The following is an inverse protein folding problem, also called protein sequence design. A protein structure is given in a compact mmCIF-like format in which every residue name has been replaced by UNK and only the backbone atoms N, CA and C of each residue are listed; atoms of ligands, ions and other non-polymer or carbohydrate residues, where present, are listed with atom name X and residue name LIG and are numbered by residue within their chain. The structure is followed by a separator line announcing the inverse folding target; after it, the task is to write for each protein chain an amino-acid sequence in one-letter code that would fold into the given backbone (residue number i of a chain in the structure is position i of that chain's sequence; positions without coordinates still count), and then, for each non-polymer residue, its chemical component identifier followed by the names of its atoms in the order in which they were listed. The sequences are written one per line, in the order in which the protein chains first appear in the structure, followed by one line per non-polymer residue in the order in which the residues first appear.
data_IF_480724417219
#
_entry.id   IF_480724417219
#
_cell.length_a   1.000
_cell.length_b   1.000
_cell.length_c   1.000
_cell.angle_alpha   90.00
_cell.angle_beta   90.00
_cell.angle_gamma   90.00
#
_symmetry.space_group_name_H-M   'P 1'
#
loop_
_entity.id
_entity.type
_entity.pdbx_description
1 polymer ?
#
# COMPACT_ATOMS: atom_id res chain seq x y z
N UNK A 1 -14.30 -23.17 -5.98
CA UNK A 1 -13.60 -23.12 -6.25
C UNK A 1 -12.97 -24.36 -7.03
N UNK A 2 -12.25 -24.72 -7.53
CA UNK A 2 -11.29 -25.92 -8.39
C UNK A 2 -11.87 -27.30 -7.70
N UNK A 3 -11.54 -27.53 -6.35
CA UNK A 3 -12.13 -28.44 -6.05
C UNK A 3 -13.41 -28.59 -5.63
N UNK A 4 -14.07 -28.02 -5.92
CA UNK A 4 -15.71 -27.75 -5.98
C UNK A 4 -16.25 -27.13 -4.54
N UNK A 5 -15.58 -26.49 -3.94
CA UNK A 5 -15.53 -25.86 -2.93
C UNK A 5 -15.99 -24.69 -3.39
N UNK A 6 -17.62 -23.95 -2.22
CA UNK A 6 -17.75 -23.02 -2.55
C UNK A 6 -17.66 -22.09 -1.44
N UNK A 7 -17.68 -20.56 -1.10
CA UNK A 7 -18.25 -19.70 0.17
C UNK A 7 -19.68 -18.94 -0.15
N UNK A 8 -20.54 -19.41 0.56
CA UNK A 8 -21.96 -18.98 0.75
C UNK A 8 -22.04 -17.55 1.78
N UNK A 9 -22.13 -16.52 1.56
CA UNK A 9 -22.44 -14.80 2.28
C UNK A 9 -24.06 -15.14 1.92
N UNK A 10 -24.74 -14.63 3.08
CA UNK A 10 -25.60 -14.17 3.13
C UNK A 10 -26.19 -13.05 4.29
N UNK A 11 -27.46 -12.71 4.44
CA UNK A 11 -28.29 -12.14 5.60
C UNK A 11 -28.66 -12.79 6.83
N UNK A 12 -28.51 -13.69 7.63
CA UNK A 12 -29.54 -14.46 8.05
C UNK A 12 -30.64 -13.30 8.97
N UNK A 13 -32.22 -12.90 8.36
CA UNK A 13 -33.26 -12.25 9.07
C UNK A 13 -33.29 -13.06 10.64
N UNK A 14 -32.68 -12.32 11.69
CA UNK A 14 -33.50 -13.22 12.63
C UNK A 14 -34.90 -12.20 13.22
N UNK A 15 -35.56 -13.28 13.59
CA UNK A 15 -37.31 -13.20 13.60
C UNK A 15 -36.95 -11.89 15.12
N UNK A 16 -37.54 -10.80 15.12
CA UNK A 16 -37.42 -9.80 16.50
C UNK A 16 -37.81 -10.47 17.79
N UNK A 17 -38.50 -11.45 17.91
CA UNK A 17 -39.50 -12.39 18.50
C UNK A 17 -38.55 -13.17 19.64
N UNK A 18 -37.61 -13.72 18.91
CA UNK A 18 -36.79 -14.43 19.70
C UNK A 18 -35.39 -13.63 20.65
N UNK A 19 -35.77 -13.66 22.05
CA UNK A 19 -34.61 -13.08 22.61
C UNK A 19 -33.20 -13.72 22.48
N UNK A 20 -32.55 -12.25 22.15
CA UNK A 20 -31.14 -12.60 21.34
C UNK A 20 -29.70 -13.11 22.07
N UNK A 21 -30.51 -15.02 21.92
CA UNK A 21 -29.38 -15.98 22.27
C UNK A 21 -28.41 -16.39 21.34
N UNK A 22 -27.33 -16.03 21.32
CA UNK A 22 -26.21 -16.38 20.26
C UNK A 22 -26.21 -17.75 20.01
N UNK A 23 -26.76 -18.25 18.61
CA UNK A 23 -27.15 -19.48 18.02
C UNK A 23 -25.89 -18.82 17.08
N UNK A 24 -24.75 -19.96 16.71
CA UNK A 24 -23.86 -20.34 15.90
C UNK A 24 -24.98 -20.47 14.85
N UNK A 25 -24.40 -20.28 13.48
CA UNK A 25 -24.92 -20.46 12.24
C UNK A 25 -24.72 -22.18 11.95
N UNK A 26 -26.13 -22.76 11.12
CA UNK A 26 -26.51 -24.20 11.59
C UNK A 26 -25.91 -24.16 9.75
N UNK A 27 -25.49 -25.59 9.20
CA UNK A 27 -25.60 -25.80 7.86
C UNK A 27 -26.98 -25.62 7.25
N UNK A 28 -27.93 -25.81 7.78
CA UNK A 28 -29.28 -25.83 7.53
C UNK A 28 -29.11 -24.87 7.31
N UNK A 29 -29.35 -23.67 7.95
CA UNK A 29 -28.99 -22.04 7.48
C UNK A 29 -28.62 -21.92 6.47
N UNK A 30 -27.36 -22.30 5.85
CA UNK A 30 -27.08 -21.91 4.93
C UNK A 30 -27.29 -22.22 3.70
N UNK A 31 -28.12 -23.94 3.78
CA UNK A 31 -28.62 -24.83 2.62
C UNK A 31 -29.33 -23.27 2.24
N UNK A 32 -30.80 -23.05 3.26
CA UNK A 32 -32.11 -22.19 3.00
C UNK A 32 -31.64 -20.99 1.92
N UNK A 33 -30.60 -20.35 2.71
CA UNK A 33 -29.90 -19.27 1.73
C UNK A 33 -29.30 -19.57 0.11
N UNK A 34 -28.68 -20.44 0.34
CA UNK A 34 -28.58 -21.00 -1.15
C UNK A 34 -29.26 -21.57 -1.85
N UNK A 35 -30.68 -22.29 -1.34
CA UNK A 35 -31.30 -22.69 -2.50
C UNK A 35 -32.24 -21.50 -2.55
N UNK A 36 -32.43 -20.36 -1.55
CA UNK A 36 -32.61 -18.81 -2.02
C UNK A 36 -31.87 -18.01 -2.94
N UNK A 37 -30.63 -18.44 -3.58
CA UNK A 37 -29.69 -17.51 -4.12
C UNK A 37 -29.62 -18.56 -5.38
N UNK A 38 -29.61 -19.68 -5.38
CA UNK A 38 -29.85 -20.54 -6.54
C UNK A 38 -30.35 -21.61 -6.10
N UNK A 39 -31.48 -21.64 -6.41
CA UNK A 39 -32.76 -22.67 -6.91
C UNK A 39 -32.17 -24.12 -7.48
N UNK A 40 -31.87 -25.31 -7.03
CA UNK A 40 -31.84 -26.71 -7.21
C UNK A 40 -30.69 -26.81 -7.99
N UNK A 41 -29.80 -26.29 -7.24
CA UNK A 41 -27.94 -26.22 -7.71
C UNK A 41 -27.32 -27.56 -6.83
N UNK A 42 -28.23 -27.75 -5.51
CA UNK A 42 -27.29 -28.71 -4.94
C UNK A 42 -27.47 -28.76 -3.37
N UNK A 43 -26.72 -29.74 -2.94
CA UNK A 43 -26.86 -29.99 -1.32
C UNK A 43 -25.33 -29.51 -0.84
N UNK A 44 -25.45 -28.78 0.14
CA UNK A 44 -23.87 -28.18 0.99
C UNK A 44 -23.87 -29.41 1.96
N UNK A 45 -22.64 -29.60 1.60
CA UNK A 45 -22.44 -30.46 2.76
C UNK A 45 -20.64 -30.95 3.08
N UNK A 46 -20.14 -31.14 4.38
CA UNK A 46 -18.84 -30.84 4.92
C UNK A 46 -18.17 -29.38 5.37
N UNK A 47 -18.51 -28.85 6.18
CA UNK A 47 -18.43 -27.33 6.23
C UNK A 47 -17.07 -26.67 6.93
N UNK A 48 -16.38 -26.65 6.24
CA UNK A 48 -15.07 -26.22 7.17
C UNK A 48 -14.75 -25.10 7.76
N UNK A 49 -15.89 -24.32 7.74
CA UNK A 49 -15.78 -23.18 8.55
C UNK A 49 -17.11 -22.27 8.52
N UNK A 50 -18.13 -22.16 9.76
CA UNK A 50 -19.13 -21.55 9.55
C UNK A 50 -18.90 -20.50 10.88
N UNK A 51 -19.43 -18.92 9.94
CA UNK A 51 -19.75 -18.01 11.15
C UNK A 51 -20.68 -16.72 11.23
N UNK A 52 -21.07 -16.32 11.68
CA UNK A 52 -22.10 -15.34 11.75
C UNK A 52 -21.45 -13.90 12.67
N UNK A 53 -21.33 -12.90 11.21
CA UNK A 53 -20.53 -11.79 12.22
C UNK A 53 -21.50 -10.57 11.81
N UNK A 54 -21.56 -9.51 13.06
CA UNK A 54 -22.30 -8.19 12.82
C UNK A 54 -21.73 -7.56 12.43
N UNK A 55 -22.46 -6.86 11.14
CA UNK A 55 -21.71 -6.10 10.68
C UNK A 55 -21.55 -4.83 11.51
N UNK A 56 -20.56 -4.03 12.33
CA UNK A 56 -20.05 -3.46 12.52
C UNK A 56 -19.77 -1.66 11.91
N UNK A 57 -19.84 -0.90 11.91
CA UNK A 57 -19.29 0.38 11.55
C UNK A 57 -18.68 1.27 12.04
N UNK A 58 -17.14 1.01 12.48
CA UNK A 58 -17.06 2.00 13.67
C UNK A 58 -15.68 2.68 13.22
N UNK A 59 -15.11 4.02 13.58
CA UNK A 59 -14.14 3.88 13.10
C UNK A 59 -13.37 5.48 14.14
N UNK A 60 -12.42 5.57 14.93
CA UNK A 60 -11.92 6.60 16.11
C UNK A 60 -11.74 7.69 15.21
N UNK A 61 -11.41 9.07 15.79
CA UNK A 61 -11.31 10.32 15.27
C UNK A 61 -9.80 10.38 14.87
N UNK A 62 -9.42 10.23 16.04
CA UNK A 62 -7.67 9.87 16.03
C UNK A 62 -6.95 8.70 16.06
N UNK A 63 -5.66 7.89 15.70
CA UNK A 63 -5.05 6.95 15.54
C UNK A 63 -4.20 7.19 16.33
N UNK A 64 -3.63 8.53 17.18
CA UNK A 64 -2.67 9.03 18.04
C UNK A 64 -2.96 10.10 19.18
N UNK A 65 -3.04 9.38 20.00
CA UNK A 65 -3.01 10.32 21.21
C UNK A 65 -1.97 10.63 22.27
N UNK A 66 -0.74 11.21 21.65
CA UNK A 66 0.22 11.27 22.60
C UNK A 66 1.28 10.01 22.49
N UNK A 67 1.38 9.45 23.81
CA UNK A 67 2.23 7.92 23.70
C UNK A 67 0.76 6.60 23.30
N UNK A 68 -0.53 7.09 23.20
CA UNK A 68 -1.36 5.99 22.62
C UNK A 68 -1.54 5.87 20.92
N UNK A 69 -1.78 4.81 21.11
CA UNK A 69 -1.87 4.20 19.42
C UNK A 69 -2.77 3.48 19.15
N UNK A 70 -3.79 3.22 17.92
CA UNK A 70 -4.33 1.89 17.81
C UNK A 70 -4.58 2.08 16.31
N UNK A 71 -4.43 0.52 16.17
CA UNK A 71 -4.40 0.45 14.13
C UNK A 71 -5.29 -0.78 13.63
N UNK A 72 -5.50 -1.25 13.14
CA UNK A 72 -6.59 -2.24 12.51
C UNK A 72 -7.55 -2.07 12.96
N UNK A 73 -8.74 -3.19 13.29
CA UNK A 73 -9.63 -3.31 14.11
C UNK A 73 -10.16 -2.56 15.16
N UNK A 74 -8.76 -2.06 16.20
CA UNK A 74 -9.13 -1.34 16.96
C UNK A 74 -9.35 0.49 16.77
N UNK A 75 -8.72 0.57 15.26
CA UNK A 75 -8.96 2.30 14.50
C UNK A 75 -10.26 2.37 13.81
N UNK A 76 -10.38 1.06 13.57
CA UNK A 76 -11.33 1.00 12.10
C UNK A 76 -12.26 -0.37 12.13
N UNK A 77 -13.40 -0.35 11.76
CA UNK A 77 -13.80 -1.57 11.65
C UNK A 77 -14.87 -1.20 10.50
N UNK A 78 -15.15 -2.09 9.53
CA UNK A 78 -15.55 -1.91 8.30
C UNK A 78 -16.21 -2.91 7.27
N UNK A 79 -17.43 -2.94 6.83
CA UNK A 79 -18.07 -4.12 5.87
C UNK A 79 -16.75 -5.18 5.32
N UNK A 80 -16.85 -6.79 5.73
CA UNK A 80 -15.75 -7.54 4.85
C UNK A 80 -15.92 -7.68 3.45
N UNK A 81 -17.05 -6.87 2.49
CA UNK A 81 -17.46 -6.75 1.61
C UNK A 81 -16.08 -6.09 0.39
N UNK A 82 -14.91 -5.53 1.66
CA UNK A 82 -13.91 -5.26 -0.07
C UNK A 82 -12.39 -6.07 0.64
N UNK A 83 -12.71 -7.16 1.28
CA UNK A 83 -11.81 -7.75 1.72
C UNK A 83 -10.15 -7.21 2.23
N UNK A 84 -10.88 -6.24 3.04
CA UNK A 84 -9.68 -5.17 2.93
C UNK A 84 -9.43 -4.75 4.37
N UNK A 85 -10.06 -5.19 5.13
CA UNK A 85 -9.84 -4.60 6.60
C UNK A 85 -8.57 -5.35 7.49
N UNK A 86 -8.11 -6.66 7.20
CA UNK A 86 -6.85 -7.40 7.52
C UNK A 86 -5.56 -6.63 7.14
N UNK A 87 -5.67 -6.48 5.50
CA UNK A 87 -4.72 -5.80 4.63
C UNK A 87 -4.49 -3.96 5.26
N UNK A 88 -5.84 -3.30 5.42
CA UNK A 88 -5.15 -1.80 6.03
C UNK A 88 -4.61 -2.24 7.25
N UNK A 89 -5.09 -3.23 8.08
CA UNK A 89 -4.48 -3.07 9.51
C UNK A 89 -3.41 -3.45 9.79
N UNK A 90 -2.68 -4.60 8.45
CA UNK A 90 -1.26 -4.98 8.59
C UNK A 90 -0.39 -3.58 7.96
N UNK A 91 -1.36 -2.71 6.96
CA UNK A 91 -0.34 -1.57 6.47
C UNK A 91 -0.25 -0.57 7.19
N UNK A 92 -1.25 -0.59 8.47
CA UNK A 92 -1.17 0.65 9.62
C UNK A 92 0.10 0.31 10.36
N UNK A 93 0.10 -1.09 10.80
CA UNK A 93 1.20 -1.67 11.62
C UNK A 93 2.59 -1.72 11.29
N UNK A 94 2.41 -1.93 9.83
CA UNK A 94 3.94 -1.40 8.82
C UNK A 94 4.28 0.01 9.27
N UNK A 95 3.27 1.19 8.66
CA UNK A 95 3.78 2.35 8.98
C UNK A 95 3.94 3.04 10.23
N UNK A 96 3.35 2.66 11.32
CA UNK A 96 3.85 2.99 12.64
C UNK A 96 5.24 2.19 12.94
N UNK A 97 5.38 0.81 12.64
CA UNK A 97 6.27 0.36 13.17
C UNK A 97 7.96 0.72 13.37
N UNK A 98 8.34 1.16 12.17
CA UNK A 98 9.84 2.01 11.31
C UNK A 98 9.33 3.03 12.88
N UNK A 99 8.68 3.76 12.43
CA UNK A 99 8.72 5.06 13.70
C UNK A 99 8.62 5.21 15.05
N UNK A 100 8.12 3.67 15.36
CA UNK A 100 8.55 3.79 16.59
C UNK A 100 9.84 3.12 17.04
N UNK A 101 10.36 2.34 15.86
CA UNK A 101 11.79 1.84 16.09
C UNK A 101 12.46 2.43 16.16
N UNK A 102 12.78 3.74 14.98
CA UNK A 102 13.22 4.56 14.90
C UNK A 102 13.73 5.84 16.24
N UNK A 103 12.20 5.95 16.75
CA UNK A 103 12.24 7.02 18.33
C UNK A 103 13.15 6.53 19.58
N UNK A 104 12.31 4.97 19.19
CA UNK A 104 12.84 4.42 20.42
C UNK A 104 14.41 3.84 20.31
N UNK A 105 15.29 3.79 18.95
CA UNK A 105 16.88 3.68 19.06
C UNK A 105 16.99 5.16 19.42
N UNK A 106 16.86 6.18 18.69
CA UNK A 106 17.56 7.34 18.31
C UNK A 106 17.44 8.41 20.09
N UNK A 107 16.66 7.49 20.68
CA UNK A 107 15.95 8.24 22.23
C UNK A 107 16.14 9.94 22.00
N UNK A 108 16.45 10.57 23.17
CA UNK A 108 16.34 11.83 23.63
C UNK A 108 17.40 12.98 22.16
N UNK A 109 17.65 12.24 21.65
CA UNK A 109 18.69 13.11 20.19
C UNK A 109 17.56 13.48 18.95
N UNK A 110 16.43 13.08 19.17
CA UNK A 110 15.50 12.99 17.66
C UNK A 110 13.86 13.95 18.70
N UNK A 111 14.56 14.72 19.87
CA UNK A 111 13.26 15.81 20.67
C UNK A 111 13.05 16.64 19.88
N UNK A 112 11.94 16.61 19.24
CA UNK A 112 10.80 17.32 18.21
C UNK A 112 10.80 16.61 17.29
N UNK A 113 11.66 15.66 16.85
CA UNK A 113 11.53 15.59 14.87
C UNK A 113 10.69 14.15 15.23
N UNK A 114 10.91 13.25 16.33
CA UNK A 114 9.97 12.17 17.13
C UNK A 114 8.59 12.42 17.22
N UNK A 115 8.21 13.50 17.78
CA UNK A 115 6.72 13.85 17.82
C UNK A 115 6.38 14.06 16.34
N UNK A 116 6.06 15.37 15.58
CA UNK A 116 6.60 15.09 13.83
C UNK A 116 6.10 13.81 13.40
N UNK A 117 7.19 12.95 13.37
CA UNK A 117 7.10 11.76 13.14
C UNK A 117 5.76 10.57 13.32
N UNK A 118 6.46 10.95 14.69
CA UNK A 118 4.93 9.85 15.29
C UNK A 118 3.30 10.68 14.78
N UNK A 119 3.17 11.90 15.00
CA UNK A 119 1.63 12.62 14.39
C UNK A 119 1.46 12.21 12.66
N UNK A 120 2.71 12.10 11.38
CA UNK A 120 2.41 11.39 10.77
C UNK A 120 1.81 10.20 10.42
N UNK A 121 1.74 9.48 11.27
CA UNK A 121 1.14 8.30 11.93
C UNK A 121 -0.54 8.51 11.64
N UNK A 122 -1.13 8.96 12.05
CA UNK A 122 -2.00 9.94 12.38
C UNK A 122 -2.39 10.77 10.88
N UNK A 123 -1.38 11.88 10.34
CA UNK A 123 -2.15 12.20 9.14
C UNK A 123 -1.89 11.25 7.94
N UNK A 124 -1.31 10.13 7.90
CA UNK A 124 -1.41 9.40 6.62
C UNK A 124 -2.54 7.97 6.98
N UNK A 125 -2.92 7.18 8.07
CA UNK A 125 -3.58 6.15 7.78
C UNK A 125 -4.75 6.87 8.83
N UNK A 126 -5.23 7.48 9.27
CA UNK A 126 -6.59 8.09 9.73
C UNK A 126 -7.41 8.21 8.77
N UNK A 127 -6.97 9.08 7.46
CA UNK A 127 -7.32 9.43 6.24
C UNK A 127 -8.14 8.33 5.42
N UNK A 128 -6.92 7.57 5.12
CA UNK A 128 -7.16 6.22 4.74
C UNK A 128 -8.31 5.08 5.06
N UNK A 129 -8.63 5.20 6.54
CA UNK A 129 -9.27 4.33 7.22
C UNK A 129 -10.88 4.79 6.87
N UNK A 130 -11.02 6.30 6.90
CA UNK A 130 -11.79 7.04 7.15
C UNK A 130 -12.71 6.88 5.34
N UNK A 131 -11.35 7.02 4.50
CA UNK A 131 -12.53 6.74 3.50
C UNK A 131 -13.14 4.99 2.92
N UNK A 132 -11.58 4.62 3.73
CA UNK A 132 -12.16 2.89 3.03
C UNK A 132 -13.78 2.97 4.07
N UNK A 133 -13.96 2.95 5.11
CA UNK A 133 -15.44 3.55 5.76
C UNK A 133 -16.27 3.77 5.02
N UNK A 134 -15.99 5.21 4.58
CA UNK A 134 -17.21 5.49 3.59
C UNK A 134 -17.34 4.92 2.52
N UNK A 135 -16.15 4.24 1.83
CA UNK A 135 -16.34 3.97 0.49
C UNK A 135 -16.53 2.42 0.62
N UNK A 136 -16.77 1.56 1.59
CA UNK A 136 -17.03 0.28 1.56
C UNK A 136 -18.79 0.00 1.90
N UNK A 137 -19.16 1.01 2.93
CA UNK A 137 -20.41 1.38 3.05
C UNK A 137 -21.64 1.18 2.02
N UNK A 138 -21.17 2.36 0.84
CA UNK A 138 -21.74 2.37 -0.10
C UNK A 138 -21.71 0.86 -0.86
N UNK A 139 -21.12 0.46 -1.27
CA UNK A 139 -20.68 -1.10 -2.48
C UNK A 139 -20.88 -1.98 -1.71
N UNK A 140 -21.34 -1.94 0.10
CA UNK A 140 -21.53 -3.60 0.77
C UNK A 140 -23.01 -3.07 0.34
N UNK A 141 -23.53 -2.05 0.99
CA UNK A 141 -25.18 -1.26 1.24
C UNK A 141 -25.86 -1.58 -0.32
N UNK A 142 -24.94 -1.40 -1.43
CA UNK A 142 -25.72 -2.10 -2.72
C UNK A 142 -25.86 -3.49 -2.77
N UNK A 143 -24.50 -4.27 -2.57
CA UNK A 143 -24.30 -5.11 -3.29
C UNK A 143 -25.50 -6.51 -2.16
N UNK A 144 -25.85 -6.28 -0.68
CA UNK A 144 -26.50 -6.48 0.03
C UNK A 144 -27.77 -6.31 0.31
N UNK A 145 -27.83 -5.63 -0.69
CA UNK A 145 -29.78 -4.83 -1.16
C UNK A 145 -30.79 -6.38 -1.23
N UNK A 146 -31.50 -6.81 -0.62
CA UNK A 146 -32.41 -7.62 -0.70
C UNK A 146 -33.27 -7.04 -1.29
N UNK A 147 -33.67 -5.99 -1.73
CA UNK A 147 -34.49 -5.68 -2.73
C UNK A 147 -34.82 -6.08 -4.10
N UNK A 148 -35.82 -6.57 -4.37
CA UNK A 148 -36.42 -7.38 -5.73
C UNK A 148 -35.69 -6.48 -6.98
N UNK A 149 -36.02 -4.74 -7.07
CA UNK A 149 -36.02 -4.21 -8.11
C UNK A 149 -34.47 -4.10 -8.29
N UNK A 150 -33.98 -4.06 -7.27
CA UNK A 150 -32.67 -3.69 -6.69
C UNK A 150 -31.61 -4.78 -7.40
N UNK A 151 -31.99 -6.22 -7.00
CA UNK A 151 -31.65 -7.52 -7.59
C UNK A 151 -31.63 -7.37 -9.11
N UNK A 152 -32.56 -6.94 -9.49
CA UNK A 152 -33.02 -7.14 -10.98
C UNK A 152 -32.08 -6.03 -11.64
N UNK A 153 -31.93 -4.81 -11.51
CA UNK A 153 -31.30 -3.48 -12.16
C UNK A 153 -30.05 -3.85 -11.96
N UNK A 154 -29.66 -4.49 -10.67
CA UNK A 154 -27.70 -4.91 -10.01
C UNK A 154 -27.57 -5.96 -11.47
N UNK A 155 -28.08 -7.52 -11.59
CA UNK A 155 -27.88 -8.02 -12.08
C UNK A 155 -28.23 -7.55 -14.19
N UNK A 156 -28.98 -6.64 -13.90
CA UNK A 156 -29.16 -6.46 -15.42
C UNK A 156 -27.50 -5.18 -15.52
N UNK A 157 -27.07 -4.35 -14.52
CA UNK A 157 -26.07 -3.42 -15.18
C UNK A 157 -25.11 -4.48 -15.11
N UNK A 158 -24.38 -5.49 -14.36
CA UNK A 158 -23.60 -5.93 -13.81
C UNK A 158 -23.24 -6.80 -15.21
N UNK A 159 -24.02 -7.13 -15.81
CA UNK A 159 -23.58 -8.01 -17.46
C UNK A 159 -23.39 -7.12 -17.87
N UNK A 160 -23.49 -5.68 -17.97
CA UNK A 160 -22.86 -4.62 -18.91
C UNK A 160 -21.79 -4.16 -18.16
N UNK A 161 -21.65 -3.71 -17.58
CA UNK A 161 -20.45 -2.84 -16.96
C UNK A 161 -19.42 -4.24 -16.85
N UNK A 162 -19.45 -5.49 -15.95
CA UNK A 162 -18.40 -6.47 -16.07
C UNK A 162 -17.46 -6.30 -17.39
N UNK A 163 -18.37 -6.81 -18.33
CA UNK A 163 -17.88 -6.76 -20.13
C UNK A 163 -16.80 -5.34 -20.20
N UNK A 164 -17.64 -4.44 -19.80
CA UNK A 164 -16.67 -3.19 -19.86
C UNK A 164 -15.77 -2.72 -19.43
N UNK A 165 -15.65 -2.88 -17.86
CA UNK A 165 -14.39 -3.02 -17.09
C UNK A 165 -13.60 -3.43 -17.37
N UNK A 166 -13.54 -5.09 -17.58
CA UNK A 166 -12.92 -5.93 -18.23
C UNK A 166 -12.44 -5.75 -19.56
N UNK A 167 -12.72 -5.29 -20.63
CA UNK A 167 -12.85 -4.86 -21.87
C UNK A 167 -11.18 -4.07 -22.10
N UNK A 168 -11.50 -3.15 -20.79
CA UNK A 168 -9.56 -2.61 -21.12
C UNK A 168 -9.09 -2.73 -19.79
N UNK A 169 -7.70 -2.34 -20.70
CA UNK A 169 -6.63 -3.11 -20.25
C UNK A 169 -6.60 -2.19 -18.38
N UNK A 170 -6.43 -0.62 -18.64
CA UNK A 170 -6.75 0.24 -17.81
C UNK A 170 -7.74 0.67 -16.51
N UNK A 171 -8.71 0.01 -17.46
CA UNK A 171 -9.92 -0.28 -16.10
C UNK A 171 -9.57 -0.81 -15.30
N UNK A 172 -8.97 -2.33 -16.16
CA UNK A 172 -8.93 -3.47 -14.92
C UNK A 172 -7.80 -3.17 -14.21
N UNK A 173 -6.84 -2.23 -14.27
CA UNK A 173 -5.26 -1.84 -13.61
C UNK A 173 -6.02 -1.09 -12.39
N UNK A 174 -7.03 -0.14 -12.72
CA UNK A 174 -7.80 0.81 -11.59
C UNK A 174 -8.84 0.31 -10.68
N UNK A 175 -9.56 -0.61 -11.12
CA UNK A 175 -9.98 -2.03 -10.31
C UNK A 175 -8.69 -2.52 -9.45
N UNK A 176 -7.68 -3.03 -9.89
CA UNK A 176 -6.91 -4.10 -9.30
C UNK A 176 -6.47 -2.66 -8.27
N UNK A 177 -6.05 -1.40 -8.39
CA UNK A 177 -5.15 -0.86 -7.74
C UNK A 177 -6.17 -0.34 -6.68
N UNK A 178 -7.20 -0.36 -6.55
CA UNK A 178 -7.92 -0.13 -5.94
C UNK A 178 -8.20 -1.27 -4.66
N UNK A 179 -9.07 -2.24 -5.36
CA UNK A 179 -8.52 -3.32 -4.37
C UNK A 179 -7.55 -4.00 -3.64
N UNK A 180 -6.49 -4.28 -4.52
CA UNK A 180 -5.51 -4.66 -3.76
C UNK A 180 -5.04 -3.53 -2.86
N UNK A 181 -5.28 -2.55 -2.78
CA UNK A 181 -4.59 -0.99 -1.68
C UNK A 181 -3.08 -0.57 -1.98
N UNK A 182 -3.02 -0.93 -3.49
CA UNK A 182 -1.34 -0.65 -3.59
C UNK A 182 -1.50 1.14 -4.08
N UNK A 183 -2.96 1.49 -4.49
CA UNK A 183 -2.96 2.81 -4.80
C UNK A 183 -3.40 3.75 -3.61
N UNK A 184 -2.76 3.33 -2.53
CA UNK A 184 -2.64 4.38 -1.58
C UNK A 184 -1.44 5.16 -1.46
N UNK A 185 -1.80 7.06 -1.58
CA UNK A 185 -1.22 7.76 -1.18
C UNK A 185 -0.76 8.68 -0.61
N UNK A 186 0.66 8.88 0.33
CA UNK A 186 0.40 9.54 1.28
C UNK A 186 0.78 11.04 1.18
N UNK A 187 0.82 11.92 0.21
CA UNK A 187 0.92 12.63 -0.66
C UNK A 187 1.29 14.04 0.32
N UNK A 188 0.33 13.95 1.41
CA UNK A 188 -0.08 14.79 2.56
C UNK A 188 0.73 15.19 3.94
N UNK A 189 1.50 13.72 3.36
CA UNK A 189 2.34 13.58 5.08
C UNK A 189 3.44 15.23 4.90
N UNK A 190 3.72 14.93 6.22
CA UNK A 190 4.39 16.37 6.67
C UNK A 190 5.81 15.59 6.80
N UNK A 191 6.51 14.37 6.43
CA UNK A 191 7.65 13.90 6.26
C UNK A 191 7.61 13.45 4.54
N UNK A 192 6.88 13.52 4.00
CA UNK A 192 7.20 13.46 2.22
C UNK A 192 7.58 14.80 1.46
N UNK A 193 8.31 14.42 0.50
CA UNK A 193 8.41 15.67 -0.66
C UNK A 193 9.22 15.10 -1.69
N UNK A 194 8.53 16.12 -3.04
CA UNK A 194 9.47 15.86 -4.29
C UNK A 194 10.35 17.41 -4.22
N UNK A 195 11.11 16.77 -4.67
CA UNK A 195 12.43 17.74 -5.35
C UNK A 195 11.27 18.92 -6.34
N UNK A 196 11.84 19.93 -6.41
CA UNK A 196 11.41 21.66 -6.79
C UNK A 196 12.41 21.23 -8.80
N UNK A 197 11.40 21.32 -9.53
CA UNK A 197 11.91 20.99 -11.33
C UNK A 197 11.76 19.68 -11.12
N UNK A 198 11.45 18.88 -10.54
CA UNK A 198 11.05 17.38 -10.76
C UNK A 198 9.38 17.07 -11.17
N UNK A 199 9.00 16.74 -12.73
CA UNK A 199 7.97 16.77 -13.42
C UNK A 199 7.74 15.09 -13.99
N UNK A 200 8.04 14.00 -13.09
CA UNK A 200 7.91 12.44 -13.05
C UNK A 200 6.42 12.54 -13.21
N UNK A 201 5.96 11.20 -13.16
CA UNK A 201 4.53 10.39 -12.71
C UNK A 201 4.23 10.62 -11.51
N UNK A 202 5.66 10.14 -10.19
CA UNK A 202 5.25 9.94 -9.04
C UNK A 202 5.86 10.98 -8.35
N UNK A 203 5.69 10.68 -6.72
CA UNK A 203 5.89 12.01 -5.90
C UNK A 203 6.50 11.45 -4.33
N UNK A 204 6.46 12.25 -3.79
CA UNK A 204 6.34 11.93 -2.34
C UNK A 204 5.60 11.65 -1.66
N UNK A 205 5.27 10.34 -0.93
CA UNK A 205 4.14 9.88 -0.36
C UNK A 205 3.44 8.98 -1.14
N UNK A 206 3.51 8.59 -2.59
CA UNK A 206 3.51 7.36 -3.25
C UNK A 206 4.28 6.25 -3.12
N UNK A 207 3.34 4.95 -3.14
CA UNK A 207 4.33 3.78 -3.08
C UNK A 207 5.65 3.52 -3.81
N UNK A 208 6.50 3.25 -3.20
CA UNK A 208 7.84 3.26 -4.47
C UNK A 208 7.12 2.04 -5.21
N UNK A 209 7.39 2.00 -6.97
CA UNK A 209 7.27 1.39 -7.92
C UNK A 209 7.92 0.27 -8.31
N UNK A 210 7.38 -1.04 -7.87
CA UNK A 210 8.35 -2.08 -8.30
C UNK A 210 8.09 -2.88 -9.40
N UNK A 211 9.06 -3.51 -9.87
CA UNK A 211 9.77 -4.12 -11.19
C UNK A 211 10.45 -4.91 -11.23
N UNK A 212 10.42 -5.61 -12.38
CA UNK A 212 11.40 -6.71 -12.36
C UNK A 212 13.31 -5.87 -12.69
N UNK A 213 14.24 -6.15 -12.83
CA UNK A 213 15.67 -5.79 -12.42
C UNK A 213 16.58 -6.91 -12.56
N UNK A 214 17.66 -7.21 -12.93
CA UNK A 214 19.12 -8.03 -13.16
C UNK A 214 19.75 -7.31 -12.03
N UNK A 215 19.83 -8.13 -10.97
CA UNK A 215 21.40 -7.85 -9.69
C UNK A 215 22.67 -8.31 -10.58
N UNK A 216 24.07 -7.83 -9.69
CA UNK A 216 25.11 -8.03 -10.24
C UNK A 216 24.89 -9.32 -10.53
N UNK A 217 24.92 -9.95 -9.88
CA UNK A 217 25.01 -11.75 -9.92
C UNK A 217 24.21 -12.06 -11.01
N UNK A 218 23.54 -11.76 -11.67
CA UNK A 218 22.82 -11.74 -13.07
C UNK A 218 21.51 -12.65 -12.67
N UNK A 219 21.01 -12.51 -11.48
CA UNK A 219 20.14 -12.66 -11.39
C UNK A 219 18.70 -11.64 -11.79
N UNK A 220 17.22 -12.07 -11.60
CA UNK A 220 15.98 -11.46 -11.54
C UNK A 220 15.75 -11.43 -10.69
N UNK A 221 15.93 -10.18 -9.57
CA UNK A 221 14.77 -9.69 -9.16
C UNK A 221 13.60 -8.72 -8.96
N UNK A 222 12.87 -8.42 -7.76
CA UNK A 222 12.29 -6.97 -8.22
C UNK A 222 13.03 -5.66 -7.07
N UNK A 223 12.94 -4.45 -7.35
CA UNK A 223 13.28 -3.66 -6.90
C UNK A 223 13.18 -3.28 -5.57
N UNK A 224 12.22 -3.89 -5.26
CA UNK A 224 11.34 -3.93 -3.57
C UNK A 224 11.82 -4.94 -3.37
N UNK A 225 12.65 -5.91 -3.65
CA UNK A 225 13.09 -7.27 -2.57
C UNK A 225 14.45 -6.83 -2.27
N UNK A 226 14.91 -5.99 -3.03
CA UNK A 226 16.37 -5.45 -2.49
C UNK A 226 15.99 -4.26 -1.53
N UNK A 227 15.72 -3.40 -1.60
CA UNK A 227 14.59 -2.72 -0.30
C UNK A 227 13.72 -3.24 0.40
N UNK A 228 14.35 -4.42 0.98
CA UNK A 228 14.11 -5.00 2.06
C UNK A 228 14.50 -4.19 3.76
N UNK A 229 13.97 -4.21 4.21
CA UNK A 229 14.23 -3.90 6.18
C UNK A 229 14.03 -2.80 6.42
N UNK A 230 14.68 -2.32 7.59
CA UNK A 230 13.99 -1.56 8.84
C UNK A 230 14.76 0.29 8.57
N UNK A 231 15.80 0.11 7.45
CA UNK A 231 16.30 1.61 7.27
C UNK A 231 15.72 2.18 5.76
N UNK A 232 16.23 3.24 5.58
CA UNK A 232 15.60 4.26 4.33
C UNK A 232 16.99 3.35 2.69
N UNK A 233 15.82 3.56 2.05
CA UNK A 233 17.39 3.17 1.04
C UNK A 233 16.61 4.09 -0.20
N UNK A 234 18.37 4.95 -0.66
CA UNK A 234 18.09 5.68 -1.70
C UNK A 234 18.75 4.94 -2.98
N UNK A 235 17.70 4.83 -3.86
CA UNK A 235 17.85 4.61 -4.73
C UNK A 235 18.57 5.86 -6.00
N UNK A 236 19.43 5.39 -6.55
CA UNK A 236 20.20 6.35 -7.66
C UNK A 236 19.60 5.74 -9.53
N UNK A 237 18.86 6.57 -10.23
CA UNK A 237 18.58 6.28 -11.48
C UNK A 237 19.72 7.10 -12.68
N UNK A 238 20.34 6.32 -13.07
CA UNK A 238 21.06 6.43 -14.23
C UNK A 238 20.31 7.48 -15.30
N UNK A 239 19.06 7.52 -15.56
CA UNK A 239 18.71 7.80 -16.14
C UNK A 239 18.44 6.93 -17.50
N UNK A 240 17.87 7.96 -18.83
CA UNK A 240 17.99 7.35 -20.64
C UNK A 240 17.74 8.08 -21.66
N UNK A 241 18.86 7.84 -21.91
CA UNK A 241 19.21 8.66 -22.94
C UNK A 241 19.93 9.30 -23.43
N UNK A 242 20.05 10.77 -23.74
CA UNK A 242 21.92 11.16 -24.03
C UNK A 242 22.70 11.88 -23.07
N UNK A 243 21.85 11.92 -21.30
CA UNK A 243 22.74 12.51 -20.39
C UNK A 243 22.64 11.57 -19.08
N UNK A 244 23.04 10.23 -19.91
CA UNK A 244 23.12 9.37 -18.73
C UNK A 244 24.57 9.54 -17.44
N UNK A 245 23.99 9.59 -16.74
CA UNK A 245 25.01 9.46 -15.35
C UNK A 245 26.05 8.03 -15.76
N UNK A 246 27.47 8.24 -15.75
CA UNK A 246 28.08 7.14 -15.64
C UNK A 246 28.51 6.40 -14.19
N UNK A 247 28.89 5.41 -13.98
CA UNK A 247 28.82 4.59 -12.99
C UNK A 247 29.96 4.97 -11.59
N UNK A 248 30.81 6.00 -12.68
CA UNK A 248 31.97 7.32 -12.17
C UNK A 248 30.97 8.24 -11.34
N UNK A 249 30.25 8.64 -12.34
CA UNK A 249 29.28 9.60 -11.36
C UNK A 249 28.57 9.43 -10.46
N UNK A 250 27.59 8.17 -10.82
CA UNK A 250 27.36 7.47 -9.59
C UNK A 250 27.58 7.25 -7.77
N UNK A 251 29.08 6.51 -8.31
CA UNK A 251 29.73 6.11 -7.14
C UNK A 251 30.20 7.36 -6.32
N UNK A 252 30.88 8.61 -7.32
CA UNK A 252 31.15 9.77 -6.69
C UNK A 252 30.10 10.15 -5.69
N UNK A 253 28.49 10.59 -6.54
CA UNK A 253 27.49 11.06 -5.35
C UNK A 253 27.58 9.91 -4.30
N UNK A 254 27.06 8.90 -4.08
CA UNK A 254 26.85 7.85 -3.05
C UNK A 254 28.28 8.12 -2.17
N UNK A 255 29.21 8.55 -2.23
CA UNK A 255 30.66 8.62 -1.74
C UNK A 255 30.21 10.43 -1.35
N UNK A 256 30.26 11.11 -1.67
CA UNK A 256 29.86 12.61 -1.31
C UNK A 256 28.71 12.43 -0.56
N UNK A 257 27.70 11.95 -0.69
CA UNK A 257 26.21 11.74 0.43
C UNK A 257 26.52 10.86 1.67
N UNK A 258 27.12 9.74 1.26
CA UNK A 258 27.67 9.19 2.52
C UNK A 258 28.15 9.55 3.59
N UNK A 259 29.34 10.76 2.97
CA UNK A 259 30.62 11.68 3.58
C UNK A 259 29.69 12.42 4.54
N UNK A 260 28.96 13.23 3.99
CA UNK A 260 28.02 14.21 4.46
C UNK A 260 26.95 13.57 5.43
N UNK A 261 26.58 12.38 5.21
CA UNK A 261 25.29 11.71 6.35
C UNK A 261 26.55 10.81 7.71
N UNK A 262 27.58 10.96 7.52
CA UNK A 262 28.81 10.28 8.46
C UNK A 262 28.74 11.55 9.91
N UNK A 263 28.59 12.53 9.59
CA UNK A 263 28.52 13.47 10.10
C UNK A 263 27.03 13.99 10.83
N UNK A 264 26.14 13.22 10.77
CA UNK A 264 24.90 13.48 11.11
C UNK A 264 24.04 12.38 11.83
N UNK A 265 23.27 12.44 12.46
CA UNK A 265 22.24 11.85 13.15
C UNK A 265 21.32 11.27 12.22
N UNK A 266 20.85 10.33 10.83
CA UNK A 266 19.47 10.01 10.30
C UNK A 266 19.49 9.08 10.52
N UNK A 267 20.20 8.17 10.68
CA UNK A 267 20.19 6.76 10.78
C UNK A 267 20.58 5.65 9.20
N UNK A 268 20.71 5.06 9.53
CA UNK A 268 21.49 3.65 7.93
C UNK A 268 20.30 3.72 7.05
N UNK A 269 20.98 4.63 5.96
CA UNK A 269 20.58 4.45 4.67
C UNK A 269 21.46 3.27 3.89
N UNK A 270 20.64 2.50 3.13
CA UNK A 270 21.27 1.65 1.98
C UNK A 270 20.98 2.14 0.38
N UNK A 271 22.43 2.16 -0.24
CA UNK A 271 22.26 3.41 -1.59
C UNK A 271 22.12 1.95 -2.67
N UNK A 272 21.23 2.09 -3.60
CA UNK A 272 21.19 0.96 -4.68
C UNK A 272 20.96 2.24 -5.99
N UNK A 273 21.94 1.34 -6.87
CA UNK A 273 22.33 2.10 -8.40
C UNK A 273 21.91 1.43 -9.16
N UNK A 274 20.62 1.86 -10.18
CA UNK A 274 20.10 1.55 -11.28
C UNK A 274 20.93 1.64 -12.67
N UNK A 275 20.91 1.19 -13.63
CA UNK A 275 21.25 1.21 -14.86
C UNK A 275 20.07 1.48 -16.06
N UNK A 276 20.22 1.93 -16.82
CA UNK A 276 19.54 1.30 -17.84
C UNK A 276 19.91 0.13 -18.78
N UNK A 277 20.97 0.37 -18.58
CA UNK A 277 22.05 -0.99 -19.84
C UNK A 277 22.69 -1.53 -18.55
N UNK A 278 23.33 -3.12 -19.43
CA UNK A 278 24.90 -3.60 -18.99
C UNK A 278 25.71 -2.58 -18.32
N UNK A 279 26.15 -2.27 -16.89
CA UNK A 279 27.66 -1.48 -16.61
C UNK A 279 28.55 -2.23 -16.41
N UNK A 280 29.83 -1.84 -16.35
CA UNK A 280 30.87 -2.49 -16.00
C UNK A 280 30.78 -1.97 -14.27
N UNK A 281 30.11 -2.22 -13.79
CA UNK A 281 29.77 -1.82 -12.43
C UNK A 281 29.17 -2.89 -11.65
N UNK A 282 30.02 -3.74 -11.03
CA UNK A 282 29.70 -4.97 -10.22
C UNK A 282 28.92 -5.05 -9.05
N UNK A 283 28.16 -3.92 -8.74
CA UNK A 283 27.28 -3.70 -7.74
C UNK A 283 26.62 -3.03 -8.10
N UNK A 284 26.26 -2.89 -9.33
CA UNK A 284 24.90 -1.92 -10.09
C UNK A 284 23.60 -2.50 -10.12
N UNK A 285 22.67 -2.71 -10.42
CA UNK A 285 21.00 -2.97 -10.92
C UNK A 285 20.88 -2.71 -12.41
N UNK A 286 20.63 -3.92 -12.98
CA UNK A 286 20.20 -3.00 -14.24
C UNK A 286 18.67 -3.40 -13.84
N UNK A 287 18.14 -2.33 -15.65
CA UNK A 287 16.69 -2.29 -15.70
C UNK A 287 16.57 -2.50 -17.10
N UNK A 288 16.82 -3.80 -17.63
CA UNK A 288 17.00 -4.21 -19.12
C UNK A 288 16.07 -3.45 -20.15
N UNK A 289 14.80 -3.43 -20.08
CA UNK A 289 13.61 -2.56 -20.42
C UNK A 289 13.43 -1.41 -20.23
N UNK A 290 14.35 -0.71 -19.34
CA UNK A 290 13.90 0.62 -18.94
C UNK A 290 12.17 1.11 -17.79
N UNK A 291 11.94 -0.35 -17.92
CA UNK A 291 10.86 0.52 -17.04
C UNK A 291 10.48 1.22 -16.22
N UNK A 292 11.27 0.62 -15.15
CA UNK A 292 11.65 0.83 -13.76
C UNK A 292 12.21 2.75 -13.87
N UNK A 293 12.92 2.98 -14.93
CA UNK A 293 13.43 4.60 -15.22
C UNK A 293 12.28 5.15 -15.76
N UNK A 294 11.23 4.86 -16.62
CA UNK A 294 10.20 5.21 -17.54
C UNK A 294 9.12 5.38 -16.22
N UNK A 295 8.62 4.44 -15.09
CA UNK A 295 7.39 4.67 -14.24
C UNK A 295 8.01 5.66 -13.31
N UNK A 296 9.45 5.70 -12.63
CA UNK A 296 9.45 6.55 -11.77
C UNK A 296 9.61 8.34 -12.85
N UNK A 297 10.04 8.34 -14.28
CA UNK A 297 9.87 9.39 -14.98
C UNK A 297 11.56 10.17 -15.38
N UNK A 298 12.69 9.59 -14.86
CA UNK A 298 13.72 9.43 -14.93
C UNK A 298 14.44 9.47 -16.25
N UNK A 299 14.29 10.61 -17.21
CA UNK A 299 14.79 10.59 -18.65
C UNK A 299 16.74 10.73 -18.08
N UNK A 300 17.11 11.69 -17.28
CA UNK A 300 17.75 12.33 -16.30
C UNK A 300 18.41 11.86 -15.33
N UNK A 301 19.42 11.77 -14.77
CA UNK A 301 20.02 10.73 -13.56
C UNK A 301 19.01 11.70 -12.80
N UNK A 302 18.65 11.07 -11.77
CA UNK A 302 17.47 11.13 -10.54
C UNK A 302 17.77 10.16 -9.44
N UNK A 303 17.21 10.45 -8.31
CA UNK A 303 17.53 9.56 -7.51
C UNK A 303 15.28 9.37 -6.59
N UNK A 304 15.55 8.51 -5.48
CA UNK A 304 14.35 8.04 -5.09
C UNK A 304 14.83 7.63 -3.86
N UNK A 305 14.80 8.39 -2.28
CA UNK A 305 14.84 8.12 -0.91
C UNK A 305 13.21 7.15 -0.51
N UNK A 306 13.55 6.22 -0.40
CA UNK A 306 12.55 5.17 0.18
C UNK A 306 12.35 4.81 1.70
N UNK A 307 11.09 4.66 2.19
CA UNK A 307 10.82 4.15 3.36
C UNK A 307 10.97 2.80 3.52
N UNK A 308 11.21 2.28 5.34
CA UNK A 308 11.40 1.25 5.10
C UNK A 308 9.69 0.12 4.89
N UNK A 309 8.85 1.31 4.93
CA UNK A 309 7.14 1.09 4.57
C UNK A 309 7.25 1.14 2.96
N UNK A 310 8.30 1.09 2.02
CA UNK A 310 8.08 1.10 0.72
C UNK A 310 7.43 2.17 0.21
N UNK A 311 7.14 2.96 0.83
CA UNK A 311 6.53 4.49 0.38
C UNK A 311 8.06 5.58 0.08
N UNK A 312 7.60 6.54 -0.90
CA UNK A 312 8.81 7.39 -1.30
C UNK A 312 8.84 8.18 -0.38
N UNK A 313 9.67 8.91 0.52
CA UNK A 313 10.19 9.69 1.05
C UNK A 313 10.23 11.12 0.43
N UNK A 314 11.19 10.71 -0.35
CA UNK A 314 11.36 12.35 -1.32
C UNK A 314 11.77 10.84 -2.82
N UNK A 315 11.50 12.15 -3.76
CA UNK A 315 11.98 12.04 -5.19
C UNK A 315 12.59 13.50 -6.07
N UNK A 316 13.55 13.29 -6.77
CA UNK A 316 14.07 14.09 -7.46
C UNK A 316 15.20 13.96 -8.61
N UNK A 317 15.45 15.33 -9.60
CA UNK A 317 16.31 14.49 -10.36
C UNK A 317 18.06 14.77 -9.48
N UNK A 318 18.88 14.40 -9.63
CA UNK A 318 20.53 14.67 -9.56
C UNK A 318 20.45 16.20 -8.92
N UNK A 319 20.37 16.76 -9.43
CA UNK A 319 21.07 18.20 -9.39
C UNK A 319 19.91 19.16 -8.18
N UNK A 320 19.09 18.07 -7.34
CA UNK A 320 18.41 18.78 -6.40
C UNK A 320 18.99 17.45 -5.18
N UNK A 321 20.12 17.15 -5.73
CA UNK A 321 20.76 15.89 -4.02
C UNK A 321 20.79 16.67 -3.02
N UNK A 322 21.92 18.31 -3.38
CA UNK A 322 22.10 18.23 -1.86
C UNK A 322 21.01 19.45 -0.97
N UNK A 323 19.81 19.70 -1.76
CA UNK A 323 18.97 19.68 -1.19
C UNK A 323 17.93 18.64 -0.31
N UNK A 324 18.04 17.22 -0.97
CA UNK A 324 17.84 16.22 0.07
C UNK A 324 18.46 16.20 1.26
N UNK A 325 19.35 16.10 1.68
CA UNK A 325 20.28 16.36 2.86
C UNK A 325 19.76 17.55 3.80
N UNK A 326 19.68 18.48 3.81
CA UNK A 326 18.97 19.03 3.98
C UNK A 326 17.71 18.95 4.61
N UNK A 327 16.60 18.18 3.54
CA UNK A 327 15.26 17.72 3.82
C UNK A 327 15.41 16.50 4.65
N UNK A 328 16.63 15.47 4.76
CA UNK A 328 16.47 14.24 5.28
C UNK A 328 16.81 15.12 6.94
N UNK A 329 17.63 15.61 7.27
CA UNK A 329 17.88 16.17 9.14
C UNK A 329 16.69 17.02 9.15
N UNK A 330 15.74 17.60 8.60
CA UNK A 330 14.93 18.20 9.21
C UNK A 330 13.40 17.54 9.66
N UNK A 331 12.86 16.40 8.78
CA UNK A 331 12.18 15.21 8.91
C UNK A 331 12.48 14.19 9.35
N UNK A 332 13.71 13.67 9.74
CA UNK A 332 14.20 12.62 10.25
C UNK A 332 15.26 12.61 11.01
#
# INVERSE_FOLDING_TARGET
FKDGSVRVVGTLTIDSNENGDEFDPTLEDFQELFNKMAPGTGELYDPSWMAKFKLHHRGVNKYRNGRLFVAGDAAHIHSPAGGQGMNTGIQDAINLGWKLARVLSEGKQMEGVSEKLLDSYNEERQPIGQKLLKGTDQIFGYMASTNYLWLLLRNFFATWILPWVISSRERRAKAFWFISELGIRCRKSPIVGTAVGFTGSMRGGDRAADGKCETPDGEDKFLLDMCRGDCFHLILFAGRGAQMATPADLKSIVARFTESLASRDVGEIETHRVYSSKSDDESGIVDPEGELHKVYGFNEPGYVLGRPDAYIAHIGLQSAMDRLMGWLVKNY
#
